data_IF_350160549974
#
_entry.id   IF_350160549974
#
_cell.length_a   1.000
_cell.length_b   1.000
_cell.length_c   1.000
_cell.angle_alpha   90.00
_cell.angle_beta   90.00
_cell.angle_gamma   90.00
#
_symmetry.space_group_name_H-M   'P 1'
#
loop_
_entity.id
_entity.type
_entity.pdbx_description
1 polymer ?
#
# COMPACT_ATOMS: atom_id res chain seq x y z
N UNK A 1 2.99 -34.55 35.99
CA UNK A 1 3.80 -34.90 35.37
C UNK A 1 4.22 -34.55 34.19
N UNK A 2 4.64 -33.10 34.25
CA UNK A 2 5.02 -31.20 33.29
C UNK A 2 5.67 -31.96 32.20
N UNK A 3 6.00 -31.79 31.55
CA UNK A 3 7.04 -30.99 30.85
C UNK A 3 7.71 -32.04 29.36
N UNK A 4 7.36 -31.54 28.19
CA UNK A 4 8.19 -31.91 26.96
C UNK A 4 7.58 -31.36 25.70
N UNK A 5 8.02 -30.17 25.13
CA UNK A 5 8.96 -29.65 24.82
C UNK A 5 9.12 -28.53 24.03
N UNK A 6 9.21 -27.04 24.07
CA UNK A 6 9.48 -26.10 23.14
C UNK A 6 10.27 -26.47 22.29
N UNK A 7 10.26 -26.21 20.82
CA UNK A 7 10.77 -25.83 19.73
C UNK A 7 10.13 -26.45 18.49
N UNK A 8 10.15 -24.68 17.78
CA UNK A 8 9.71 -24.41 16.31
C UNK A 8 9.35 -23.72 16.19
N UNK A 9 9.31 -22.37 16.54
CA UNK A 9 9.37 -21.05 16.04
C UNK A 9 10.50 -19.96 15.57
N UNK A 10 11.39 -20.19 15.99
CA UNK A 10 12.67 -19.28 15.70
C UNK A 10 13.33 -18.98 14.41
N UNK A 11 12.86 -19.57 13.58
CA UNK A 11 13.54 -19.80 12.12
C UNK A 11 12.56 -18.82 11.44
N UNK A 12 11.40 -18.17 11.57
CA UNK A 12 11.10 -17.23 10.47
C UNK A 12 11.43 -16.22 11.07
N UNK A 13 11.31 -15.69 12.24
CA UNK A 13 11.37 -14.86 12.97
C UNK A 13 13.19 -13.73 12.52
N UNK A 14 14.10 -15.15 12.80
CA UNK A 14 15.33 -14.51 12.35
C UNK A 14 15.71 -14.95 10.58
N UNK A 15 15.11 -14.75 9.84
CA UNK A 15 14.98 -14.81 8.23
C UNK A 15 14.43 -13.02 7.93
N UNK A 16 13.23 -13.02 8.90
CA UNK A 16 12.80 -11.42 8.46
C UNK A 16 13.77 -10.35 9.01
N UNK A 17 13.79 -10.81 10.68
CA UNK A 17 15.00 -9.86 11.36
C UNK A 17 16.53 -9.61 10.40
N UNK A 18 16.49 -10.17 9.18
CA UNK A 18 17.85 -9.82 8.63
C UNK A 18 17.82 -10.00 7.04
N UNK A 19 16.48 -8.65 6.52
CA UNK A 19 16.55 -7.79 5.45
C UNK A 19 16.12 -6.37 5.94
N UNK A 20 16.33 -6.04 7.30
CA UNK A 20 16.35 -4.81 7.60
C UNK A 20 17.67 -4.52 8.26
N UNK A 21 18.13 -3.36 7.87
CA UNK A 21 19.37 -2.43 8.11
C UNK A 21 20.55 -2.89 6.77
N UNK A 22 20.66 -2.29 6.13
CA UNK A 22 21.75 -1.45 5.56
C UNK A 22 20.72 0.11 5.55
N UNK A 23 20.97 0.30 7.16
CA UNK A 23 20.40 1.64 7.37
C UNK A 23 21.66 2.58 7.20
N UNK A 24 21.84 3.40 6.48
CA UNK A 24 22.70 4.44 6.38
C UNK A 24 22.73 5.11 7.78
N UNK A 25 24.06 4.97 8.22
CA UNK A 25 24.83 5.32 9.51
C UNK A 25 24.73 6.63 9.15
N UNK A 26 23.44 8.32 9.73
CA UNK A 26 23.52 9.04 9.85
C UNK A 26 24.24 9.42 11.19
N UNK A 27 25.16 9.57 11.54
CA UNK A 27 26.26 9.91 12.76
C UNK A 27 26.46 11.61 12.95
N UNK A 28 25.83 11.65 13.36
CA UNK A 28 25.93 13.68 14.13
C UNK A 28 24.36 13.66 13.86
N UNK A 29 23.40 13.10 13.22
CA UNK A 29 22.29 13.76 12.88
C UNK A 29 21.34 13.65 14.31
N UNK A 30 20.64 14.78 14.91
CA UNK A 30 19.70 14.33 15.65
C UNK A 30 18.83 12.77 15.55
N UNK A 31 18.37 12.33 16.78
CA UNK A 31 17.15 11.34 16.24
C UNK A 31 15.75 11.80 15.78
N UNK A 32 15.65 12.83 15.83
CA UNK A 32 14.22 13.56 15.25
C UNK A 32 14.37 14.06 14.00
N UNK A 33 15.75 14.26 13.53
CA UNK A 33 15.85 14.60 11.77
C UNK A 33 16.19 13.10 11.14
N UNK A 34 16.24 11.76 11.66
CA UNK A 34 16.87 11.34 10.85
C UNK A 34 15.71 10.16 10.29
N UNK A 35 14.47 10.33 10.94
CA UNK A 35 13.43 9.97 9.66
C UNK A 35 13.13 10.56 8.92
N UNK A 36 13.04 12.16 8.92
CA UNK A 36 12.86 12.57 7.81
C UNK A 36 13.84 13.07 6.42
N UNK A 37 15.08 12.58 6.79
CA UNK A 37 16.24 12.47 6.41
C UNK A 37 16.27 10.96 5.45
N UNK A 38 15.57 9.88 6.21
CA UNK A 38 15.70 8.84 5.01
C UNK A 38 14.48 8.62 4.27
N UNK A 39 13.29 9.50 4.71
CA UNK A 39 12.14 9.43 4.01
C UNK A 39 12.73 10.34 2.64
N UNK A 40 13.39 11.50 2.84
CA UNK A 40 13.52 12.19 1.97
C UNK A 40 14.98 11.15 0.81
N UNK A 41 15.74 10.60 1.37
CA UNK A 41 16.65 10.14 0.21
C UNK A 41 15.85 8.54 -0.27
N UNK A 42 14.84 8.08 0.51
CA UNK A 42 13.94 6.90 -0.13
C UNK A 42 13.23 7.86 -1.39
N UNK A 43 12.85 8.72 -1.08
CA UNK A 43 12.50 9.41 -2.38
C UNK A 43 12.68 9.81 -3.44
N UNK A 44 14.00 11.04 -3.29
CA UNK A 44 15.00 10.95 -4.28
C UNK A 44 15.95 9.73 -4.61
N UNK A 45 15.46 8.58 -4.19
CA UNK A 45 16.06 7.28 -4.79
C UNK A 45 14.88 6.97 -5.71
N UNK A 46 13.93 6.87 -5.35
CA UNK A 46 12.33 6.94 -5.99
C UNK A 46 12.28 7.82 -7.26
N UNK A 47 12.56 9.16 -7.05
CA UNK A 47 12.22 9.49 -8.18
C UNK A 47 13.93 9.33 -9.36
N UNK A 48 14.96 9.49 -8.78
CA UNK A 48 15.94 8.86 -9.64
C UNK A 48 15.78 7.55 -10.58
N UNK A 49 14.91 6.64 -9.88
CA UNK A 49 14.65 5.61 -10.39
C UNK A 49 13.36 5.69 -11.21
N UNK A 50 12.34 7.02 -11.15
CA UNK A 50 11.81 7.34 -12.29
C UNK A 50 12.24 7.85 -13.40
N UNK A 51 13.56 8.59 -13.19
CA UNK A 51 14.58 8.94 -14.79
C UNK A 51 14.83 7.95 -15.19
N UNK A 52 15.74 6.90 -14.31
CA UNK A 52 16.78 5.96 -15.04
C UNK A 52 16.35 4.37 -13.98
N UNK A 53 15.19 3.78 -14.94
CA UNK A 53 14.53 3.00 -14.10
C UNK A 53 15.64 1.52 -14.47
N UNK A 54 15.97 1.26 -15.59
CA UNK A 54 16.67 0.28 -15.78
C UNK A 54 15.59 -0.38 -16.65
N UNK A 55 16.14 -2.18 -16.59
CA UNK A 55 14.71 -2.71 -16.89
C UNK A 55 13.51 -2.78 -15.71
N UNK A 56 13.24 -2.27 -15.35
CA UNK A 56 11.92 -2.52 -14.82
C UNK A 56 11.03 -1.09 -15.59
N UNK A 57 9.91 -1.55 -14.95
CA UNK A 57 8.63 -0.44 -15.51
C UNK A 57 8.49 0.69 -13.83
N UNK A 58 8.46 1.91 -14.58
CA UNK A 58 8.17 2.53 -13.51
C UNK A 58 6.84 3.04 -12.73
N UNK A 59 6.02 2.52 -13.45
CA UNK A 59 4.74 2.17 -12.91
C UNK A 59 4.59 1.13 -12.10
N UNK A 60 4.83 -0.11 -12.79
CA UNK A 60 4.16 -1.59 -11.59
C UNK A 60 5.22 -1.96 -11.79
N UNK A 61 6.65 -2.00 -11.51
CA UNK A 61 7.57 -2.35 -10.93
C UNK A 61 8.24 -3.17 -11.10
N UNK A 62 7.47 -4.41 -12.02
CA UNK A 62 8.13 -5.25 -12.72
C UNK A 62 9.41 -5.22 -13.60
N UNK A 63 9.53 -6.31 -14.17
CA UNK A 63 10.53 -6.37 -15.14
C UNK A 63 9.94 -6.27 -16.43
N UNK A 64 10.74 -5.05 -17.28
CA UNK A 64 10.07 -4.59 -19.12
C UNK A 64 9.41 -5.49 -19.93
N UNK A 65 10.00 -6.88 -19.52
CA UNK A 65 8.81 -7.63 -19.86
C UNK A 65 8.12 -8.73 -19.58
N UNK A 66 8.09 -8.41 -18.54
CA UNK A 66 6.75 -8.72 -17.59
C UNK A 66 5.87 -7.58 -17.72
N UNK A 67 6.05 -6.41 -18.13
CA UNK A 67 5.29 -5.35 -17.80
C UNK A 67 3.51 -5.48 -18.28
N UNK A 68 2.27 -5.20 -18.09
CA UNK A 68 1.51 -5.46 -18.18
C UNK A 68 0.38 -4.12 -18.40
N UNK A 69 1.33 -2.72 -17.61
CA UNK A 69 0.64 -1.57 -17.24
C UNK A 69 0.08 -1.04 -18.43
N UNK A 70 0.02 -1.77 -19.71
CA UNK A 70 -0.72 -0.94 -21.13
C UNK A 70 -2.02 -2.11 -21.32
N UNK A 71 -2.14 -2.90 -20.25
CA UNK A 71 -3.69 -3.40 -20.25
C UNK A 71 -4.70 -3.38 -18.83
N UNK A 72 -3.53 -2.39 -18.09
CA UNK A 72 -4.82 -1.86 -16.92
C UNK A 72 -5.79 -0.79 -17.59
N UNK A 73 -7.02 -0.82 -17.06
CA UNK A 73 -7.96 -0.04 -17.28
C UNK A 73 -7.68 1.23 -16.80
N UNK A 74 -8.44 2.26 -17.77
CA UNK A 74 -8.14 3.97 -17.20
C UNK A 74 -10.17 3.94 -16.66
N UNK A 75 -9.86 4.53 -15.39
CA UNK A 75 -11.21 4.27 -14.44
C UNK A 75 -11.63 5.99 -14.46
N UNK A 76 -12.76 6.71 -14.35
CA UNK A 76 -12.75 7.87 -13.97
C UNK A 76 -13.51 7.66 -12.61
N UNK A 77 -12.98 7.12 -11.60
CA UNK A 77 -13.55 7.76 -10.07
C UNK A 77 -14.05 8.94 -9.48
N UNK A 78 -14.72 9.51 -9.04
CA UNK A 78 -15.31 10.73 -8.47
C UNK A 78 -14.33 10.33 -7.42
N UNK A 79 -14.14 9.45 -6.76
CA UNK A 79 -13.21 9.48 -5.56
C UNK A 79 -11.61 9.83 -5.68
N UNK A 80 -11.23 10.75 -5.35
CA UNK A 80 -9.94 11.32 -5.15
C UNK A 80 -9.22 10.05 -4.06
N UNK A 81 -8.01 9.51 -5.06
CA UNK A 81 -7.45 8.50 -4.24
C UNK A 81 -5.75 8.73 -3.68
N UNK A 82 -5.51 9.14 -2.60
CA UNK A 82 -4.26 9.16 -1.86
C UNK A 82 -3.44 8.19 -1.13
N UNK A 83 -2.16 7.91 -2.04
CA UNK A 83 -1.59 6.68 -1.12
C UNK A 83 -0.73 7.34 -0.39
N UNK A 84 -0.69 7.12 1.14
CA UNK A 84 -0.03 7.73 2.10
C UNK A 84 1.51 6.10 2.10
N UNK A 85 2.01 6.08 1.44
CA UNK A 85 2.89 5.03 1.94
C UNK A 85 4.45 5.73 2.70
N UNK A 86 4.66 4.40 3.25
CA UNK A 86 6.13 4.61 4.07
C UNK A 86 7.28 4.45 3.42
N UNK A 87 8.71 5.33 3.54
CA UNK A 87 9.32 5.37 2.84
C UNK A 87 10.12 3.89 3.00
N UNK A 88 10.02 2.94 3.33
CA UNK A 88 10.69 1.56 3.27
C UNK A 88 10.35 1.15 1.80
N UNK A 89 8.91 1.05 1.71
CA UNK A 89 7.76 0.52 0.32
C UNK A 89 8.62 1.18 -0.23
N UNK A 90 8.67 2.47 -0.52
CA UNK A 90 8.96 3.49 -1.61
C UNK A 90 10.23 3.27 -2.08
N UNK A 91 11.48 3.34 -1.14
CA UNK A 91 12.84 2.71 -0.96
C UNK A 91 12.95 1.20 -1.74
N UNK A 92 12.26 0.61 -1.49
CA UNK A 92 12.36 -1.21 -1.86
C UNK A 92 11.89 -1.63 -3.40
N UNK A 93 10.87 -0.64 -3.57
CA UNK A 93 9.92 -0.75 -4.70
C UNK A 93 9.94 -2.41 -4.99
N UNK A 94 9.14 -3.16 -3.93
CA UNK A 94 8.80 -4.28 -4.36
C UNK A 94 7.56 -5.07 -5.08
N UNK A 95 8.17 -5.25 -6.23
CA UNK A 95 6.54 -5.38 -7.04
C UNK A 95 5.18 -6.53 -6.96
N UNK A 96 5.96 -6.98 -5.54
CA UNK A 96 4.43 -7.49 -4.69
C UNK A 96 4.07 -6.57 -3.59
N UNK A 97 4.16 -5.06 -3.72
CA UNK A 97 3.43 -4.26 -3.23
C UNK A 97 2.40 -4.07 -4.01
N UNK A 98 1.46 -3.73 -3.64
CA UNK A 98 0.13 -3.84 -4.74
C UNK A 98 -0.43 -2.59 -4.75
N UNK A 99 -0.53 -1.45 -3.62
CA UNK A 99 -1.01 -0.02 -3.31
C UNK A 99 -0.28 0.72 -4.83
N UNK A 100 1.07 0.72 -5.23
CA UNK A 100 1.03 1.43 -5.90
C UNK A 100 0.55 1.60 -6.95
N UNK A 101 -0.08 0.25 -7.33
CA UNK A 101 -0.70 0.25 -8.70
C UNK A 101 -2.38 0.88 -8.50
N UNK A 102 -2.54 1.96 -7.83
CA UNK A 102 -3.52 2.69 -7.26
C UNK A 102 -3.06 4.02 -8.62
N UNK A 103 -2.11 4.58 -8.62
CA UNK A 103 -1.62 5.37 -9.29
C UNK A 103 -2.17 5.22 -10.46
N UNK A 104 -2.76 3.96 -11.20
CA UNK A 104 -3.17 3.30 -12.67
C UNK A 104 -4.59 4.17 -12.84
N UNK A 105 -5.42 4.34 -11.82
CA UNK A 105 -6.69 4.77 -11.41
C UNK A 105 -6.41 5.99 -10.50
N UNK A 106 -5.22 6.95 -10.87
CA UNK A 106 -5.58 8.54 -10.63
C UNK A 106 -4.95 8.43 -9.36
N UNK A 107 -4.67 7.78 -8.43
CA UNK A 107 -4.09 8.12 -7.54
C UNK A 107 -2.62 9.00 -7.30
N UNK A 108 -2.64 9.73 -6.22
CA UNK A 108 -1.57 10.38 -5.93
C UNK A 108 -0.51 9.86 -4.91
N UNK A 109 0.73 9.59 -4.99
CA UNK A 109 1.22 9.27 -4.51
C UNK A 109 2.29 9.98 -3.08
N UNK A 110 1.86 9.84 -2.32
CA UNK A 110 2.85 10.83 -0.93
C UNK A 110 3.57 9.72 -0.18
N UNK A 111 5.11 10.44 0.19
CA UNK A 111 6.03 9.30 1.12
C UNK A 111 5.88 10.09 2.22
N UNK A 112 5.44 9.41 3.14
CA UNK A 112 5.22 9.77 4.28
C UNK A 112 6.81 10.16 5.18
N UNK A 113 6.65 11.43 6.01
CA UNK A 113 8.11 11.95 6.36
C UNK A 113 8.69 13.03 5.33
N UNK A 114 8.50 12.82 3.91
CA UNK A 114 9.06 14.10 3.07
C UNK A 114 7.75 15.13 3.34
N UNK A 115 8.77 16.72 3.78
CA UNK A 115 8.30 17.30 4.40
C UNK A 115 6.94 18.27 3.37
N UNK A 116 7.39 18.57 1.87
CA UNK A 116 6.45 18.96 0.89
C UNK A 116 5.12 17.86 0.86
N UNK A 117 5.28 16.36 1.03
CA UNK A 117 3.92 15.36 1.05
C UNK A 117 3.47 15.66 2.08
N UNK A 118 4.17 15.80 3.23
CA UNK A 118 3.06 15.95 4.70
C UNK A 118 2.26 17.25 4.90
N UNK A 119 3.26 18.16 4.17
CA UNK A 119 2.18 19.26 3.72
C UNK A 119 1.38 19.45 3.07
N UNK A 120 1.11 18.49 1.82
CA UNK A 120 0.18 18.03 1.02
C UNK A 120 -0.67 17.14 1.78
N UNK A 121 -0.30 16.16 2.11
CA UNK A 121 -1.47 15.30 3.26
C UNK A 121 -2.10 16.69 3.90
N UNK A 122 -1.27 17.41 5.10
CA UNK A 122 -2.55 18.14 6.05
C UNK A 122 -3.48 19.23 4.95
N UNK A 123 -2.60 19.68 3.57
CA UNK A 123 -4.07 20.61 3.07
C UNK A 123 -5.33 20.35 2.57
N UNK A 124 -4.56 19.01 2.33
CA UNK A 124 -6.11 17.67 1.41
C UNK A 124 -6.84 17.71 2.28
N UNK A 125 -6.20 17.22 3.86
CA UNK A 125 -7.28 17.40 5.10
C UNK A 125 -8.06 18.26 5.57
N UNK A 126 -7.68 19.61 5.83
CA UNK A 126 -8.13 20.77 6.26
C UNK A 126 -9.22 20.87 4.54
N UNK A 127 -9.12 20.69 3.71
CA UNK A 127 -9.57 21.25 2.32
C UNK A 127 -11.28 20.41 2.21
N UNK A 128 -11.43 19.24 3.06
CA UNK A 128 -12.15 18.50 2.91
C UNK A 128 -11.99 17.50 3.92
N UNK A 129 -11.95 17.87 5.21
CA UNK A 129 -12.60 17.30 6.43
C UNK A 129 -13.56 16.15 6.81
N UNK A 130 -14.88 16.47 6.26
CA UNK A 130 -15.81 15.85 6.10
C UNK A 130 -15.87 14.42 4.67
N UNK A 131 -15.71 15.09 3.74
CA UNK A 131 -15.77 14.16 2.81
C UNK A 131 -14.46 13.18 3.01
N UNK A 132 -13.67 13.31 3.59
CA UNK A 132 -12.22 12.90 3.75
C UNK A 132 -12.10 11.27 4.48
N UNK A 133 -11.88 10.06 3.89
CA UNK A 133 -11.56 8.69 4.98
C UNK A 133 -10.36 8.69 4.47
N UNK A 134 -10.04 7.68 5.75
CA UNK A 134 -8.85 6.80 6.12
C UNK A 134 -9.10 5.00 5.76
N UNK A 135 -8.88 4.37 4.54
CA UNK A 135 -8.93 3.06 4.33
C UNK A 135 -8.63 2.16 5.77
N UNK A 136 -8.39 2.03 6.92
CA UNK A 136 -7.67 1.69 7.83
C UNK A 136 -8.29 0.90 9.33
N UNK A 137 -7.92 -0.28 9.43
CA UNK A 137 -8.75 -0.84 10.76
C UNK A 137 -8.33 -0.47 12.09
N UNK A 138 -9.48 0.62 12.63
CA UNK A 138 -9.11 1.17 13.91
C UNK A 138 -10.40 0.87 14.56
N UNK A 139 -10.41 0.75 15.85
CA UNK A 139 -11.51 0.32 16.77
C UNK A 139 -12.72 1.53 16.25
N UNK A 140 -12.30 2.44 16.03
CA UNK A 140 -13.49 3.69 15.62
C UNK A 140 -13.89 3.17 14.28
N UNK A 141 -13.18 2.38 13.33
CA UNK A 141 -13.48 2.82 12.04
C UNK A 141 -15.12 2.30 11.60
N UNK A 142 -15.35 2.70 10.41
CA UNK A 142 -17.17 2.20 10.44
C UNK A 142 -16.63 1.45 9.08
N UNK A 143 -17.71 0.47 8.58
CA UNK A 143 -17.99 0.08 7.45
C UNK A 143 -18.14 0.97 5.86
N UNK A 144 -17.08 0.96 5.22
CA UNK A 144 -17.45 1.79 3.74
C UNK A 144 -18.82 1.80 3.39
N UNK A 145 -19.90 0.48 3.45
CA UNK A 145 -21.36 0.36 3.31
C UNK A 145 -21.98 1.52 3.96
N UNK A 146 -21.74 1.46 5.43
CA UNK A 146 -22.23 2.66 6.30
C UNK A 146 -22.29 3.59 6.54
N UNK A 147 -21.18 4.47 5.42
CA UNK A 147 -21.01 5.83 5.26
C UNK A 147 -22.12 6.62 4.87
N UNK A 148 -22.89 7.83 5.78
CA UNK A 148 -24.08 8.44 5.13
C UNK A 148 -23.95 9.03 4.60
N UNK A 149 -22.48 9.66 4.27
CA UNK A 149 -22.60 10.20 2.60
C UNK A 149 -21.63 9.58 2.26
N UNK A 150 -21.11 9.38 0.93
CA UNK A 150 -19.86 8.73 -0.11
C UNK A 150 -18.70 9.73 0.12
N UNK A 151 -17.85 9.18 0.50
CA UNK A 151 -16.29 9.90 0.84
C UNK A 151 -15.98 10.62 -1.28
N UNK A 152 -15.37 11.86 -0.70
CA UNK A 152 -14.68 12.46 -2.00
C UNK A 152 -13.41 11.87 -1.89
N UNK A 153 -13.03 11.91 -0.88
CA UNK A 153 -11.58 11.81 -1.11
C UNK A 153 -10.99 10.31 -0.08
N UNK A 154 -10.35 9.44 0.14
CA UNK A 154 -9.95 8.22 0.63
C UNK A 154 -8.30 8.48 0.77
N UNK A 155 -7.42 8.63 1.84
CA UNK A 155 -6.43 8.28 2.08
C UNK A 155 -6.18 6.41 1.98
N UNK A 156 -5.57 6.22 1.52
CA UNK A 156 -4.99 4.66 1.50
C UNK A 156 -3.26 4.49 2.15
N UNK A 157 -3.35 3.88 3.28
CA UNK A 157 -1.95 3.74 4.38
C UNK A 157 -1.57 2.46 3.59
N UNK A 158 -0.34 2.66 2.98
CA UNK A 158 1.14 1.35 2.57
C UNK A 158 2.06 1.38 3.64
N UNK A 159 2.48 0.08 4.13
CA UNK A 159 3.36 0.02 4.90
C UNK A 159 3.26 -0.97 5.60
N UNK A 160 4.09 -1.53 6.31
CA UNK A 160 4.20 -2.37 7.59
C UNK A 160 2.91 -2.27 8.74
N UNK A 161 2.64 -3.17 9.06
CA UNK A 161 1.33 -2.61 10.16
C UNK A 161 2.12 -1.62 11.64
N UNK A 162 2.91 -2.00 11.89
CA UNK A 162 3.78 -0.44 12.76
C UNK A 162 3.74 0.64 12.17
N UNK A 163 4.12 0.75 10.96
CA UNK A 163 4.08 1.78 10.26
C UNK A 163 2.70 2.67 9.53
N UNK A 164 2.07 1.36 9.40
CA UNK A 164 0.35 2.02 9.42
C UNK A 164 -0.09 2.36 10.34
N UNK A 165 -0.20 2.26 11.44
CA UNK A 165 -0.14 2.49 12.66
C UNK A 165 0.50 3.83 13.11
N UNK A 166 1.88 4.02 12.84
CA UNK A 166 2.36 5.48 12.97
C UNK A 166 1.75 6.78 12.01
N UNK A 167 2.00 6.46 11.25
CA UNK A 167 0.79 7.12 10.23
C UNK A 167 -0.26 7.61 10.06
N UNK A 168 -1.39 6.16 10.57
CA UNK A 168 -2.64 6.56 10.84
C UNK A 168 -2.89 7.64 12.31
N UNK A 169 -1.57 7.37 13.37
CA UNK A 169 -1.80 8.46 14.50
C UNK A 169 -0.85 10.06 13.96
N UNK A 170 -0.92 10.22 12.55
CA UNK A 170 -0.45 11.43 12.37
C UNK A 170 -1.55 12.41 11.62
N UNK A 171 -2.48 11.50 11.72
CA UNK A 171 -4.21 11.88 10.80
C UNK A 171 -5.02 11.87 11.63
N UNK A 172 -5.33 13.15 11.56
CA UNK A 172 -6.49 13.87 12.61
C UNK A 172 -7.46 13.32 12.87
N UNK A 173 -7.44 12.69 14.21
CA UNK A 173 -8.73 11.60 14.67
C UNK A 173 -10.24 12.11 14.02
N UNK A 174 -10.34 13.61 13.97
CA UNK A 174 -11.78 13.75 13.10
C UNK A 174 -12.01 13.88 11.82
N UNK A 175 -10.62 13.05 11.16
CA UNK A 175 -10.92 12.20 10.02
C UNK A 175 -11.80 10.66 10.16
N UNK A 176 -12.70 10.61 9.50
CA UNK A 176 -13.31 9.40 9.64
C UNK A 176 -12.64 8.43 9.16
N UNK A 177 -12.10 7.16 9.97
CA UNK A 177 -11.54 5.92 9.40
C UNK A 177 -12.84 4.88 8.99
N UNK A 178 -12.28 4.07 8.03
CA UNK A 178 -13.52 3.02 7.32
C UNK A 178 -12.62 1.71 6.96
N UNK A 179 -13.41 0.27 7.35
CA UNK A 179 -12.73 -0.79 6.92
C UNK A 179 -14.27 -1.41 5.64
N UNK A 180 -13.21 -2.14 4.96
CA UNK A 180 -14.32 -2.77 3.91
C UNK A 180 -14.23 -4.11 4.77
N UNK A 181 -15.60 -4.60 4.14
CA UNK A 181 -16.07 -5.92 5.09
C UNK A 181 -16.14 -7.46 4.18
N UNK A 182 -16.29 -7.16 2.71
CA UNK A 182 -16.34 -8.50 2.00
C UNK A 182 -14.89 -8.40 0.87
N UNK A 183 -13.50 -7.86 1.85
CA UNK A 183 -12.63 -7.99 1.21
C UNK A 183 -12.38 -9.63 0.87
N UNK A 184 -11.48 -10.25 0.03
CA UNK A 184 -10.83 -12.00 -0.09
C UNK A 184 -9.83 -11.65 -0.23
N UNK A 185 -8.85 -12.37 0.07
CA UNK A 185 -7.70 -13.06 -0.12
C UNK A 185 -7.65 -13.77 -1.46
N UNK A 186 -8.12 -14.21 -1.89
CA UNK A 186 -8.62 -14.48 -3.34
C UNK A 186 -9.08 -13.79 -4.54
N UNK A 187 -9.27 -12.23 -4.27
CA UNK A 187 -10.14 -11.26 -4.99
C UNK A 187 -8.90 -11.10 -6.10
N UNK A 188 -8.01 -10.81 -6.33
CA UNK A 188 -6.53 -10.86 -7.43
C UNK A 188 -6.32 -11.67 -7.69
N UNK A 189 -6.55 -13.13 -7.71
CA UNK A 189 -5.80 -14.58 -7.61
C UNK A 189 -5.17 -14.69 -6.26
N UNK A 190 -4.78 -15.98 -5.83
CA UNK A 190 -4.37 -16.48 -4.68
C UNK A 190 -2.71 -16.55 -5.00
N UNK A 191 -2.13 -15.50 -4.75
CA UNK A 191 -0.49 -15.95 -4.56
C UNK A 191 -0.02 -16.57 -3.81
N UNK A 192 0.83 -17.22 -4.13
CA UNK A 192 1.35 -18.39 -3.26
C UNK A 192 2.00 -18.28 -1.99
N UNK A 193 2.14 -16.62 -1.84
CA UNK A 193 2.56 -15.80 -0.82
C UNK A 193 1.82 -15.19 0.87
N UNK A 194 0.21 -15.62 0.37
CA UNK A 194 -0.34 -15.60 1.22
C UNK A 194 -1.60 -16.33 1.73
N UNK A 195 -0.52 -18.20 1.31
CA UNK A 195 -1.43 -19.15 1.89
C UNK A 195 -0.89 -19.68 3.23
N UNK A 196 -1.02 -18.30 4.03
CA UNK A 196 -0.88 -18.97 5.86
C UNK A 196 -0.34 -17.99 6.84
N UNK A 197 -1.35 -17.18 6.26
CA UNK A 197 -1.74 -15.67 7.29
C UNK A 197 -2.92 -15.69 7.96
N UNK A 198 -3.67 -15.30 8.87
CA UNK A 198 -4.69 -14.98 9.87
C UNK A 198 -5.85 -14.81 9.06
N UNK A 199 -7.13 -14.83 8.64
CA UNK A 199 -7.84 -14.91 7.91
C UNK A 199 -7.94 -12.89 7.36
N UNK A 200 -7.83 -12.12 8.31
CA UNK A 200 -8.15 -10.65 7.77
C UNK A 200 -7.22 -9.89 7.17
N UNK A 201 -6.10 -10.08 6.46
CA UNK A 201 -5.21 -9.21 5.67
C UNK A 201 -5.15 -9.94 4.10
N UNK A 202 -5.90 -8.32 3.44
CA UNK A 202 -5.87 -8.36 2.61
C UNK A 202 -5.18 -7.69 1.93
N UNK A 203 -4.83 -7.84 0.57
CA UNK A 203 -3.96 -7.09 -0.56
C UNK A 203 -4.51 -5.37 -0.38
N UNK A 204 -3.23 -4.53 -0.19
CA UNK A 204 -4.16 -2.95 -0.34
C UNK A 204 -4.77 -2.94 -1.81
N UNK A 205 -4.47 -3.17 -2.91
CA UNK A 205 -5.40 -3.44 -4.20
C UNK A 205 -6.71 -4.09 -3.58
N UNK A 206 -6.61 -5.37 -3.63
CA UNK A 206 -7.86 -5.91 -2.85
C UNK A 206 -8.87 -5.21 -2.56
N UNK A 207 -8.09 -4.46 -1.27
CA UNK A 207 -9.03 -3.60 -0.82
C UNK A 207 -9.50 -2.34 -1.15
N UNK A 208 -9.01 -1.85 -1.68
CA UNK A 208 -9.29 -1.06 -2.47
C UNK A 208 -10.77 -1.21 -3.43
N UNK A 209 -10.38 -2.23 -4.38
CA UNK A 209 -11.71 -2.75 -5.03
C UNK A 209 -13.05 -3.01 -4.06
N UNK A 210 -12.96 -3.44 -3.46
CA UNK A 210 -13.45 -3.54 -2.42
C UNK A 210 -14.18 -2.85 -2.14
N UNK A 211 -13.44 -1.42 -1.39
CA UNK A 211 -14.07 -0.30 -1.34
C UNK A 211 -14.62 0.43 -2.36
N UNK A 212 -14.40 0.45 -3.57
CA UNK A 212 -15.34 0.83 -4.58
C UNK A 212 -16.40 0.42 -4.61
N UNK A 213 -16.81 -1.24 -4.58
CA UNK A 213 -17.67 -1.99 -4.63
C UNK A 213 -18.99 -1.20 -3.20
N UNK A 214 -18.17 -1.08 -2.34
CA UNK A 214 -18.89 -1.12 -0.93
C UNK A 214 -19.53 0.28 -0.84
N UNK A 215 -18.75 1.45 -1.53
CA UNK A 215 -19.30 2.68 -1.72
C UNK A 215 -20.35 3.10 -2.86
N UNK A 216 -20.85 1.97 -3.70
CA UNK A 216 -21.70 1.83 -4.95
C UNK A 216 -21.16 2.17 -6.27
N UNK A 217 -19.87 2.18 -6.35
CA UNK A 217 -19.16 2.57 -7.54
C UNK A 217 -20.18 1.94 -8.69
N UNK A 218 -19.89 2.23 -9.87
CA UNK A 218 -20.02 1.74 -11.47
C UNK A 218 -19.34 0.29 -11.49
N UNK A 219 -20.52 -0.70 -11.35
CA UNK A 219 -20.08 -2.09 -10.81
C UNK A 219 -19.25 -2.54 -12.29
N UNK A 220 -19.58 -2.20 -13.29
CA UNK A 220 -18.76 -2.89 -14.71
C UNK A 220 -17.19 -2.05 -14.75
N UNK A 221 -17.06 -0.76 -13.43
CA UNK A 221 -15.90 0.14 -13.54
C UNK A 221 -15.18 -0.66 -12.55
N UNK A 222 -15.44 -0.68 -11.33
CA UNK A 222 -15.09 -1.94 -10.48
C UNK A 222 -14.38 -2.95 -10.49
N UNK A 223 -15.30 -3.72 -12.19
CA UNK A 223 -14.80 -5.53 -12.22
C UNK A 223 -13.54 -4.78 -13.40
N UNK A 224 -13.72 -4.53 -13.77
CA UNK A 224 -12.24 -3.83 -15.02
C UNK A 224 -11.50 -3.51 -13.97
N UNK A 225 -11.65 -2.36 -12.84
CA UNK A 225 -10.60 -1.98 -11.66
C UNK A 225 -9.99 -3.58 -11.19
N UNK A 226 -10.28 -4.56 -10.69
CA UNK A 226 -10.34 -5.78 -10.73
C UNK A 226 -9.80 -6.93 -11.64
N UNK A 227 -10.21 -6.75 -12.57
CA UNK A 227 -9.79 -7.73 -13.71
C UNK A 227 -8.44 -7.28 -14.31
N UNK A 228 -7.99 -5.99 -13.92
CA UNK A 228 -6.65 -5.08 -14.42
C UNK A 228 -5.61 -5.82 -13.49
N UNK A 229 -6.32 -5.48 -12.48
CA UNK A 229 -5.25 -6.02 -10.71
C UNK A 229 -5.51 -7.49 -11.12
N UNK A 230 -6.14 -8.26 -10.79
CA UNK A 230 -5.98 -9.40 -10.85
C UNK A 230 -4.55 -9.85 -12.59
N UNK A 231 -4.80 -9.26 -13.74
CA UNK A 231 -3.62 -9.84 -14.71
C UNK A 231 -2.39 -8.97 -14.05
N UNK A 232 -2.33 -7.79 -13.44
CA UNK A 232 -1.37 -7.58 -12.90
C UNK A 232 -0.80 -9.17 -11.85
N UNK A 233 -1.46 -9.29 -11.01
CA UNK A 233 -0.54 -10.83 -10.29
C UNK A 233 -0.68 -11.69 -11.01
N UNK A 234 -1.00 -12.34 -12.02
CA UNK A 234 -0.69 -13.22 -13.24
C UNK A 234 1.00 -12.80 -13.33
N UNK A 235 0.93 -11.88 -13.75
CA UNK A 235 1.86 -11.46 -14.63
C UNK A 235 3.57 -11.11 -13.63
N UNK A 236 3.21 -10.71 -12.32
CA UNK A 236 3.71 -10.95 -11.18
C UNK A 236 4.74 -12.26 -10.51
N UNK A 237 3.29 -13.19 -10.83
CA UNK A 237 3.92 -14.76 -10.41
C UNK A 237 4.55 -15.23 -11.68
N UNK A 238 4.64 -15.08 -12.79
CA UNK A 238 5.46 -15.34 -13.89
C UNK A 238 6.51 -14.92 -14.05
N UNK A 239 6.91 -13.36 -13.65
CA UNK A 239 8.14 -13.42 -13.18
C UNK A 239 8.62 -14.18 -11.83
N UNK A 240 8.28 -14.06 -11.04
CA UNK A 240 8.50 -14.87 -9.91
C UNK A 240 8.83 -16.44 -10.75
N UNK A 241 8.67 -17.36 -11.11
CA UNK A 241 8.61 -18.39 -11.49
C UNK A 241 10.11 -18.57 -12.51
N UNK A 242 9.92 -17.19 -13.32
CA UNK A 242 11.04 -17.41 -14.08
C UNK A 242 12.31 -17.16 -14.02
N UNK A 243 12.92 -16.64 -12.44
CA UNK A 243 13.41 -16.12 -11.85
C UNK A 243 14.05 -17.52 -10.59
N UNK A 244 13.30 -18.39 -11.30
CA UNK A 244 13.67 -19.77 -10.30
C UNK A 244 14.09 -20.83 -11.15
N UNK A 245 14.54 -20.62 -12.12
CA UNK A 245 14.67 -20.63 -13.55
C UNK A 245 16.32 -20.43 -13.86
#
# INVERSE_FOLDING_TARGET
>A
MTELGEALDSGSEALEQKQDHEEMSLPGVPPQDRERLRSEQAWASYQAFLTMPGDRCTQCWLMRKHCCCKGLPRIETRLRVYVLMHRLEIGQRKASNTAKLLKHFGAELLCWGVEEHDARLQQLLVDDEEGTVVLFPSPDAVEASSLAAAPRQVIVLDGGWRECVRMNSWISPRIRRCIVTTASRSELGGTRKYSGGTDDRVQTAAAFVTLLRELGEDQQEVASVRDGLAHYMECFEAQINRSKT
#
